data_IF_145101718070
#
_entry.id   IF_145101718070
#
_cell.length_a   1.000
_cell.length_b   1.000
_cell.length_c   1.000
_cell.angle_alpha   90.00
_cell.angle_beta   90.00
_cell.angle_gamma   90.00
#
_symmetry.space_group_name_H-M   'P 1'
#
loop_
_entity.id
_entity.type
_entity.pdbx_description
1 polymer ?
#
# COMPACT_ATOMS: atom_id res chain seq x y z
N UNK A 1 -12.70 15.14 -13.68
CA UNK A 1 -12.15 15.31 -14.15
C UNK A 1 -12.06 14.13 -15.58
N UNK A 2 -12.00 14.75 -16.91
CA UNK A 2 -12.03 13.76 -18.64
C UNK A 2 -11.35 12.57 -18.33
N UNK A 3 -11.46 11.53 -18.52
CA UNK A 3 -10.81 10.17 -18.76
C UNK A 3 -9.22 10.55 -19.57
N UNK A 4 -9.30 11.67 -20.53
CA UNK A 4 -8.62 11.26 -20.95
C UNK A 4 -7.20 12.55 -20.78
N UNK A 5 -7.04 12.94 -19.73
CA UNK A 5 -6.08 14.00 -19.07
C UNK A 5 -4.90 13.67 -18.59
N UNK A 6 -3.82 13.12 -19.45
CA UNK A 6 -2.37 12.84 -19.59
C UNK A 6 -1.30 13.72 -18.81
N UNK A 7 -0.66 13.04 -17.68
CA UNK A 7 0.11 14.45 -17.08
C UNK A 7 1.53 14.50 -17.95
N UNK A 8 2.22 15.57 -18.46
CA UNK A 8 3.45 15.85 -19.03
C UNK A 8 4.41 15.19 -18.13
N UNK A 9 5.49 14.21 -18.37
CA UNK A 9 6.94 14.02 -17.78
C UNK A 9 8.41 14.77 -18.46
N UNK A 10 8.76 15.37 -18.17
CA UNK A 10 9.93 16.49 -18.57
C UNK A 10 11.45 15.47 -18.96
N UNK A 11 12.11 15.67 -19.26
CA UNK A 11 13.32 14.97 -19.40
C UNK A 11 14.30 15.35 -17.88
N UNK A 12 15.17 13.97 -17.91
CA UNK A 12 15.83 13.60 -18.69
C UNK A 12 14.59 12.25 -18.53
N UNK A 13 13.23 11.57 -18.08
CA UNK A 13 12.63 10.78 -18.01
C UNK A 13 12.10 10.53 -19.44
N UNK A 14 11.73 9.14 -19.24
CA UNK A 14 11.52 8.16 -20.64
C UNK A 14 10.97 7.26 -20.19
N UNK A 15 9.85 6.58 -21.31
CA UNK A 15 9.31 5.22 -21.15
C UNK A 15 9.72 4.46 -20.74
N UNK A 16 11.04 4.23 -20.71
CA UNK A 16 12.57 3.31 -20.12
C UNK A 16 12.37 2.71 -18.86
N UNK A 17 12.47 3.90 -18.55
CA UNK A 17 12.39 4.12 -16.93
C UNK A 17 10.97 3.04 -16.50
N UNK A 18 10.41 2.74 -17.45
CA UNK A 18 9.05 1.73 -16.73
C UNK A 18 7.91 2.82 -16.13
N UNK A 19 7.21 2.10 -15.01
CA UNK A 19 6.02 2.98 -14.04
C UNK A 19 7.04 4.50 -13.31
N UNK A 20 6.12 5.10 -12.72
CA UNK A 20 6.66 6.12 -12.23
C UNK A 20 5.89 6.48 -11.36
N UNK A 21 6.33 6.62 -9.71
CA UNK A 21 5.98 7.21 -8.03
C UNK A 21 6.32 8.68 -7.65
N UNK A 22 5.09 9.01 -7.63
CA UNK A 22 4.80 10.52 -6.97
C UNK A 22 5.70 10.08 -5.43
N UNK A 23 6.59 11.25 -5.55
CA UNK A 23 7.36 11.18 -3.79
C UNK A 23 6.40 12.04 -3.45
N UNK A 24 6.30 11.35 -1.90
CA UNK A 24 5.07 12.00 -0.73
C UNK A 24 5.80 11.79 0.67
N UNK A 25 5.92 12.58 1.33
CA UNK A 25 6.89 12.69 2.88
C UNK A 25 5.76 12.18 3.70
N UNK A 26 4.86 12.25 3.36
CA UNK A 26 3.33 10.97 4.50
C UNK A 26 3.26 9.73 4.18
N UNK A 27 3.81 9.43 3.37
CA UNK A 27 3.64 8.09 2.53
C UNK A 27 4.87 7.72 3.57
N UNK A 28 5.53 8.25 4.83
CA UNK A 28 5.80 7.01 5.36
C UNK A 28 5.54 6.85 6.52
N UNK A 29 4.56 7.20 7.36
CA UNK A 29 3.57 7.42 8.09
C UNK A 29 2.51 6.52 7.76
N UNK A 30 2.39 6.63 6.40
CA UNK A 30 1.16 5.94 5.56
C UNK A 30 1.38 4.79 5.40
N UNK A 31 2.35 4.54 5.42
CA UNK A 31 3.33 2.76 5.45
C UNK A 31 2.42 1.77 6.63
N UNK A 32 2.82 2.52 8.20
CA UNK A 32 2.84 1.90 8.81
C UNK A 32 1.09 1.73 9.00
N UNK A 33 0.17 2.68 8.88
CA UNK A 33 -1.05 2.18 8.63
C UNK A 33 -1.51 1.12 7.67
N UNK A 34 -0.89 1.16 6.30
CA UNK A 34 -1.62 0.67 5.55
C UNK A 34 -1.34 -1.32 5.95
N UNK A 35 -0.02 -1.58 6.51
CA UNK A 35 -0.25 -2.70 7.21
C UNK A 35 -1.41 -3.22 7.76
N UNK A 36 -2.30 -1.99 8.42
CA UNK A 36 -4.06 -2.87 8.98
C UNK A 36 -4.69 -3.08 7.88
N UNK A 37 -4.69 -2.52 6.56
CA UNK A 37 -5.38 -3.59 5.58
C UNK A 37 -5.66 -4.61 5.22
N UNK A 38 -6.84 -5.34 4.80
CA UNK A 38 -6.14 -6.61 4.16
C UNK A 38 -5.90 -7.05 2.53
N UNK A 39 -4.99 -7.78 2.89
CA UNK A 39 -4.25 -7.76 1.49
C UNK A 39 -2.82 -6.86 1.41
N UNK A 40 -2.28 -6.19 2.20
CA UNK A 40 -1.62 -5.65 2.27
C UNK A 40 0.04 -6.88 2.58
N UNK A 41 1.01 -6.84 2.27
CA UNK A 41 1.49 -8.17 2.58
C UNK A 41 2.82 -7.71 2.66
N UNK A 42 3.56 -8.27 3.17
CA UNK A 42 5.80 -7.90 3.64
C UNK A 42 5.75 -7.59 2.49
N UNK A 43 5.57 -8.53 1.26
CA UNK A 43 6.33 -8.08 0.03
C UNK A 43 5.45 -6.39 -0.83
N UNK A 44 4.60 -5.98 -0.50
CA UNK A 44 4.01 -4.75 -0.65
C UNK A 44 4.67 -3.97 0.13
N UNK A 45 5.08 -4.24 1.28
CA UNK A 45 5.38 -3.15 2.19
C UNK A 45 7.28 -2.46 2.20
N UNK A 46 7.43 -3.64 1.61
CA UNK A 46 9.07 -3.66 1.06
C UNK A 46 9.09 -2.82 -0.61
N UNK A 47 8.37 -2.97 -1.04
CA UNK A 47 7.63 -1.81 -2.38
C UNK A 47 7.78 -0.70 -2.11
N UNK A 48 6.81 -0.04 -1.46
CA UNK A 48 6.72 1.02 -0.46
C UNK A 48 7.58 1.64 0.56
N UNK A 49 8.44 1.07 1.24
CA UNK A 49 9.41 1.20 1.66
C UNK A 49 10.53 1.66 0.84
N UNK A 50 10.76 0.55 -0.21
CA UNK A 50 12.02 1.50 -1.14
C UNK A 50 11.87 2.59 -1.91
N UNK A 51 10.15 2.49 -2.53
CA UNK A 51 10.22 3.79 -2.70
C UNK A 51 10.32 4.90 -2.58
N UNK A 52 9.63 5.01 -1.25
CA UNK A 52 9.83 6.03 0.27
C UNK A 52 11.70 6.41 0.90
N UNK A 53 12.26 5.67 0.79
CA UNK A 53 13.49 5.77 0.81
C UNK A 53 14.33 6.18 -0.77
N UNK A 54 14.04 5.86 -1.67
CA UNK A 54 14.71 6.38 -3.12
C UNK A 54 13.70 7.66 -3.22
N UNK A 55 12.75 8.16 -2.69
CA UNK A 55 12.39 9.10 -2.69
C UNK A 55 12.93 10.41 -2.14
N UNK A 56 13.59 10.18 -0.99
CA UNK A 56 14.38 10.69 0.05
C UNK A 56 15.62 11.68 -1.37
N UNK A 57 15.65 11.10 -2.64
CA UNK A 57 17.35 11.17 -2.60
C UNK A 57 16.39 11.84 -4.61
N UNK A 58 15.30 11.89 -4.39
CA UNK A 58 14.65 12.47 -5.90
C UNK A 58 14.75 13.83 -5.99
N UNK A 59 15.13 14.07 -7.35
CA UNK A 59 15.51 15.54 -7.57
C UNK A 59 14.38 16.19 -8.64
N UNK A 60 12.84 15.68 -9.05
CA UNK A 60 12.01 15.93 -9.53
C UNK A 60 11.58 15.84 -9.00
N UNK A 61 11.03 14.94 -7.83
CA UNK A 61 9.64 14.55 -7.05
C UNK A 61 8.87 13.76 -7.62
N UNK A 62 10.02 12.28 -8.68
CA UNK A 62 9.40 11.49 -8.88
C UNK A 62 10.22 10.19 -8.94
N UNK A 63 9.81 8.97 -8.76
CA UNK A 63 11.02 7.74 -8.32
C UNK A 63 10.51 6.69 -9.64
N UNK A 64 11.81 6.10 -10.37
CA UNK A 64 10.83 4.90 -11.69
C UNK A 64 11.11 3.77 -10.85
N UNK A 65 10.73 2.80 -11.69
CA UNK A 65 10.70 1.34 -11.76
C UNK A 65 12.38 1.01 -12.62
N UNK A 66 13.20 1.45 -12.74
CA UNK A 66 14.46 1.39 -13.09
C UNK A 66 15.28 1.68 -11.76
N UNK A 67 15.18 3.03 -11.17
CA UNK A 67 15.89 3.90 -9.79
C UNK A 67 15.19 2.33 -8.80
N UNK A 68 14.20 1.83 -8.84
CA UNK A 68 14.12 0.80 -7.60
C UNK A 68 14.86 -0.54 -8.08
N UNK A 69 14.95 -1.16 -8.91
CA UNK A 69 15.84 -2.03 -9.43
C UNK A 69 17.25 -2.05 -9.18
N UNK A 70 17.55 -0.83 -9.51
CA UNK A 70 19.39 -0.27 -9.28
C UNK A 70 19.36 -0.21 -7.67
N UNK A 71 18.84 0.80 -7.14
CA UNK A 71 18.94 0.56 -5.52
C UNK A 71 18.53 -0.33 -5.15
N UNK A 72 18.41 -1.41 -5.30
CA UNK A 72 18.46 -2.96 -4.55
C UNK A 72 19.74 -4.15 -5.48
N UNK A 73 20.11 -3.51 -6.34
CA UNK A 73 21.34 -4.21 -6.57
C UNK A 73 20.92 -5.15 -7.69
N UNK A 74 19.55 -4.93 -8.60
CA UNK A 74 19.19 -5.96 -9.44
C UNK A 74 18.39 -6.76 -8.82
N UNK A 75 18.66 -6.93 -7.10
CA UNK A 75 17.94 -8.43 -6.73
C UNK A 75 16.21 -7.98 -6.65
N UNK A 76 15.66 -7.17 -7.02
CA UNK A 76 14.32 -7.16 -6.93
C UNK A 76 14.24 -6.71 -8.32
N UNK A 77 13.45 -8.25 -9.45
CA UNK A 77 13.82 -7.52 -10.44
C UNK A 77 12.50 -6.90 -10.96
N UNK A 78 12.20 -6.39 -12.27
CA UNK A 78 11.29 -5.07 -13.32
C UNK A 78 9.45 -6.39 -12.89
N UNK A 79 9.78 -7.61 -12.70
CA UNK A 79 8.96 -8.27 -13.14
C UNK A 79 7.81 -8.81 -11.61
N UNK A 80 8.90 -8.67 -10.84
CA UNK A 80 8.61 -8.60 -9.31
C UNK A 80 7.92 -7.11 -8.56
N UNK A 81 8.54 -5.95 -8.95
CA UNK A 81 8.50 -4.80 -8.86
C UNK A 81 6.90 -4.87 -9.27
N UNK A 82 6.38 -4.75 -11.09
CA UNK A 82 5.37 -4.98 -11.18
C UNK A 82 4.16 -5.76 -10.71
N UNK A 83 5.11 -7.26 -10.26
CA UNK A 83 4.05 -8.34 -9.72
C UNK A 83 3.47 -7.18 -8.61
N UNK A 84 4.33 -7.09 -7.10
CA UNK A 84 3.73 -6.03 -6.33
C UNK A 84 2.71 -4.74 -6.28
N UNK A 85 2.87 -4.27 -7.27
CA UNK A 85 2.67 -2.93 -8.10
C UNK A 85 1.27 -2.71 -7.79
N UNK A 86 0.96 -4.44 -8.97
CA UNK A 86 -0.35 -4.52 -9.12
C UNK A 86 -1.04 -5.13 -8.16
N UNK A 87 -0.90 -5.76 -7.11
CA UNK A 87 -1.33 -5.91 -6.09
C UNK A 87 -1.59 -4.71 -4.79
N UNK A 88 -0.86 -3.83 -4.79
CA UNK A 88 -1.13 -2.63 -3.99
C UNK A 88 -2.18 -2.04 -4.87
N UNK A 89 -2.03 -1.92 -6.10
CA UNK A 89 -2.97 -0.98 -7.15
C UNK A 89 -4.20 -1.78 -6.89
N UNK A 90 -4.69 -3.17 -7.17
CA UNK A 90 -5.91 -3.67 -6.86
C UNK A 90 -6.07 -3.76 -5.27
N UNK A 91 -5.58 -3.32 -4.28
CA UNK A 91 -5.97 -2.66 -2.30
C UNK A 91 -6.25 -1.52 -2.24
N UNK A 92 -6.20 -0.72 -3.29
CA UNK A 92 -6.33 0.89 -3.94
C UNK A 92 -5.40 1.73 -3.03
N UNK A 93 -3.76 1.24 -2.89
CA UNK A 93 -2.84 2.18 -2.23
C UNK A 93 -2.38 2.72 -3.28
N UNK A 94 -2.11 2.69 -4.44
CA UNK A 94 -2.13 3.90 -5.56
C UNK A 94 -3.41 4.16 -6.73
N UNK A 95 -3.26 5.40 -6.74
CA UNK A 95 -4.39 5.99 -7.68
C UNK A 95 -3.04 5.92 -9.08
N UNK A 96 -3.86 5.68 -9.91
CA UNK A 96 -3.11 5.58 -11.46
C UNK A 96 -3.25 6.67 -11.95
N UNK A 97 -2.57 7.77 -13.07
CA UNK A 97 -2.66 8.70 -13.59
C UNK A 97 -1.74 8.11 -15.04
N UNK A 98 -2.56 8.56 -16.32
CA UNK A 98 -1.78 8.25 -17.59
C UNK A 98 -1.02 9.09 -18.03
N UNK A 99 0.22 8.95 -18.60
CA UNK A 99 1.64 10.28 -18.64
C UNK A 99 1.41 9.63 -19.69
N UNK A 100 2.21 11.35 -20.38
CA UNK A 100 3.09 11.67 -21.80
C UNK A 100 4.04 12.24 -21.72
N UNK A 101 5.61 11.69 -22.38
CA UNK A 101 6.67 12.36 -21.94
C UNK A 101 7.13 13.17 -23.20
N UNK A 102 7.73 13.96 -22.79
CA UNK A 102 8.35 15.57 -23.71
C UNK A 102 8.73 14.76 -24.84
N UNK A 103 9.53 13.43 -24.91
CA UNK A 103 9.83 13.03 -25.96
C UNK A 103 9.65 11.64 -25.92
N UNK A 104 9.34 11.12 -27.01
CA UNK A 104 9.04 9.65 -27.40
C UNK A 104 7.57 8.93 -27.71
N UNK A 105 7.29 7.62 -27.39
CA UNK A 105 6.35 7.40 -26.92
C UNK A 105 5.94 7.13 -25.28
N UNK A 106 4.54 6.79 -24.71
CA UNK A 106 4.55 6.80 -23.45
C UNK A 106 4.02 5.39 -23.36
N UNK A 107 4.15 4.64 -23.84
CA UNK A 107 3.86 2.92 -23.76
C UNK A 107 3.07 2.97 -23.21
N UNK A 108 3.16 2.34 -21.96
CA UNK A 108 1.88 1.79 -21.06
C UNK A 108 2.42 2.16 -19.87
N UNK A 109 3.56 3.29 -19.82
CA UNK A 109 3.72 3.82 -18.62
C UNK A 109 2.78 4.80 -17.54
N UNK A 110 2.79 4.26 -16.65
CA UNK A 110 1.90 5.30 -15.03
C UNK A 110 2.66 5.83 -14.64
N UNK A 111 1.88 7.14 -13.64
CA UNK A 111 2.01 7.65 -12.58
C UNK A 111 1.28 7.51 -11.47
N UNK A 112 1.95 6.68 -10.60
CA UNK A 112 1.45 5.84 -8.99
C UNK A 112 1.58 7.01 -8.07
N UNK A 113 0.50 7.39 -7.21
CA UNK A 113 0.38 8.67 -6.18
C UNK A 113 -0.39 7.56 -5.04
N UNK A 114 0.63 7.28 -3.96
CA UNK A 114 0.43 7.53 -2.84
C UNK A 114 -1.28 7.80 -2.20
N UNK A 115 -2.46 6.83 -1.90
CA UNK A 115 -3.79 7.41 -1.70
C UNK A 115 -3.64 7.43 -0.07
N UNK A 116 -4.38 8.15 0.44
CA UNK A 116 -4.22 8.47 2.22
C UNK A 116 -4.84 7.59 2.47
N UNK A 117 -4.63 6.62 3.76
CA UNK A 117 -5.34 5.56 4.44
C UNK A 117 -6.91 5.92 4.92
N UNK A 118 -6.98 7.15 5.19
CA UNK A 118 -8.17 8.39 5.78
C UNK A 118 -9.15 7.66 4.57
N UNK A 119 -8.95 7.60 3.29
CA UNK A 119 -10.03 7.33 2.09
C UNK A 119 -9.85 6.37 1.70
N UNK A 120 -8.78 5.14 2.14
CA UNK A 120 -9.37 3.79 2.03
C UNK A 120 -10.12 3.42 2.61
N UNK A 121 -10.45 3.88 4.31
CA UNK A 121 -11.57 3.06 5.13
C UNK A 121 -12.93 3.28 4.73
N UNK A 122 -12.98 5.20 3.77
CA UNK A 122 -14.22 5.40 3.35
C UNK A 122 -14.71 4.22 2.13
N UNK A 123 -13.64 3.95 1.26
CA UNK A 123 -14.09 3.43 -0.13
C UNK A 123 -13.86 1.71 0.18
N UNK A 124 -13.68 1.61 1.19
CA UNK A 124 -13.68 -0.26 1.02
C UNK A 124 -14.55 -0.62 2.30
N UNK A 125 -15.08 0.60 2.75
CA UNK A 125 -16.22 0.16 4.07
C UNK A 125 -15.65 -0.74 4.95
N UNK A 126 -16.47 -0.56 6.11
CA UNK A 126 -16.04 -1.25 7.56
C UNK A 126 -15.65 -2.90 7.39
N UNK A 127 -16.34 -3.26 6.19
CA UNK A 127 -15.91 -4.74 6.53
C UNK A 127 -14.27 -5.30 5.86
N UNK A 128 -13.52 -4.37 5.23
CA UNK A 128 -12.01 -4.51 4.77
C UNK A 128 -10.95 -4.44 6.15
N UNK A 129 -11.58 -3.75 6.99
CA UNK A 129 -10.69 -3.66 8.48
C UNK A 129 -10.23 -4.73 9.44
N UNK A 130 -10.67 -5.63 9.04
CA UNK A 130 -10.41 -6.95 10.22
C UNK A 130 -9.20 -7.43 9.58
N UNK A 131 -8.69 -7.24 10.04
CA UNK A 131 -6.94 -8.22 10.33
C UNK A 131 -7.21 -9.20 10.83
N UNK A 132 -6.20 -10.47 10.89
CA UNK A 132 -6.58 -11.82 11.92
C UNK A 132 -5.98 -11.49 13.03
N UNK A 133 -5.31 -10.48 13.44
CA UNK A 133 -5.15 -9.72 14.62
C UNK A 133 -6.01 -9.61 15.29
N UNK A 134 -7.38 -9.19 15.12
CA UNK A 134 -8.79 -8.47 15.66
C UNK A 134 -9.40 -10.00 15.50
N UNK A 135 -9.44 -10.95 14.73
CA UNK A 135 -10.31 -11.96 15.51
C UNK A 135 -9.68 -12.68 16.21
N UNK A 136 -7.70 -13.00 16.84
CA UNK A 136 -7.36 -13.39 17.73
C UNK A 136 -8.06 -13.02 18.97
N UNK A 137 -7.83 -11.33 18.75
CA UNK A 137 -8.30 -10.65 20.18
C UNK A 137 -9.84 -10.90 20.48
N UNK A 138 -10.54 -10.87 19.37
CA UNK A 138 -11.94 -11.24 19.67
C UNK A 138 -12.27 -12.71 20.00
N UNK A 139 -11.68 -13.42 19.71
CA UNK A 139 -11.53 -15.39 19.82
C UNK A 139 -11.13 -15.20 21.63
N UNK A 140 -9.81 -14.67 22.07
CA UNK A 140 -9.43 -14.44 23.64
C UNK A 140 -10.57 -13.66 24.41
N UNK A 141 -10.96 -12.28 23.69
CA UNK A 141 -12.22 -12.15 24.68
C UNK A 141 -13.28 -12.96 24.81
N UNK A 142 -13.88 -13.52 24.06
CA UNK A 142 -15.08 -14.44 23.98
C UNK A 142 -14.33 -15.44 24.53
N UNK A 143 -13.23 -16.17 24.87
CA UNK A 143 -13.34 -17.10 25.48
C UNK A 143 -12.55 -16.60 27.10
N UNK A 144 -12.61 -15.30 27.61
CA UNK A 144 -12.25 -14.89 28.87
C UNK A 144 -13.35 -14.79 29.34
N UNK A 145 -14.92 -14.55 28.40
CA UNK A 145 -16.15 -13.76 28.72
C UNK A 145 -17.03 -15.19 29.17
N UNK A 146 -16.46 -15.92 28.20
CA UNK A 146 -16.87 -17.64 28.64
C UNK A 146 -16.45 -18.21 29.90
N UNK A 147 -15.35 -18.28 29.94
CA UNK A 147 -14.55 -18.30 31.40
C UNK A 147 -14.95 -17.92 32.66
N UNK A 148 -15.31 -16.39 32.62
CA UNK A 148 -16.02 -15.63 33.60
C UNK A 148 -17.85 -16.01 33.97
N UNK A 149 -18.46 -16.06 32.59
CA UNK A 149 -19.56 -16.72 32.89
C UNK A 149 -19.55 -18.10 33.43
N UNK A 150 -18.62 -18.56 33.35
CA UNK A 150 -18.71 -20.37 33.90
C UNK A 150 -18.51 -20.16 35.80
N UNK A 151 -17.76 -19.10 35.57
CA UNK A 151 -17.20 -18.95 37.54
C UNK A 151 -18.45 -18.29 38.22
N UNK A 152 -19.17 -17.81 37.30
CA UNK A 152 -20.37 -16.74 38.04
C UNK A 152 -21.34 -17.79 38.10
N UNK A 153 -21.49 -19.14 37.13
CA UNK A 153 -22.77 -19.45 37.39
C UNK A 153 -22.18 -20.92 38.86
N UNK A 154 -21.11 -21.31 38.99
CA UNK A 154 -20.08 -22.01 40.01
C UNK A 154 -20.83 -20.98 41.54
N UNK A 155 -20.25 -20.13 41.28
CA UNK A 155 -20.47 -19.29 42.69
C UNK A 155 -22.00 -18.93 43.32
N UNK A 156 -22.85 -18.65 41.76
CA UNK A 156 -24.37 -19.00 42.36
C UNK A 156 -24.78 -20.42 42.61
N UNK A 157 -24.17 -21.39 42.70
CA UNK A 157 -24.97 -22.72 43.11
C UNK A 157 -24.54 -23.15 44.24
N UNK A 158 -22.80 -22.37 44.54
CA UNK A 158 -22.47 -22.66 45.63
C UNK A 158 -22.78 -21.70 47.18
N UNK A 159 -23.63 -20.80 46.59
CA UNK A 159 -23.94 -19.87 47.72
C UNK A 159 -25.87 -19.61 47.66
N UNK A 160 -26.60 -20.51 47.08
CA UNK A 160 -27.90 -20.14 46.78
C UNK A 160 -28.53 -21.74 47.45
#
# INVERSE_FOLDING_TARGET
MSSDEKILIKQPRSHKDGHLFTVNEAAIEWIEQYQHFKGVTKSIVELLNLISLKGMTSKDGLVSTTELIDATDGKVTRAAIQQRLRSAVNIGLFSQTPVKFETGLAGKTMLHSFVNPAQLVTALGTGSLMTETTKKSAKQKKTQALAQSNVNKQLLTEHG
#
